data_IF_660378669020
#
_entry.id   IF_660378669020
#
_cell.length_a   1.000
_cell.length_b   1.000
_cell.length_c   1.000
_cell.angle_alpha   90.00
_cell.angle_beta   90.00
_cell.angle_gamma   90.00
#
_symmetry.space_group_name_H-M   'P 1'
#
loop_
_entity.id
_entity.type
_entity.pdbx_description
1 polymer ?
#
# COMPACT_ATOMS: atom_id res chain seq x y z
N UNK A 1 33.19 -17.41 -32.06
CA UNK A 1 33.27 -16.73 -30.76
C UNK A 1 32.25 -15.29 -30.69
N UNK A 2 33.15 -14.60 -31.78
CA UNK A 2 32.02 -13.20 -31.82
C UNK A 2 30.22 -13.51 -32.06
N UNK A 3 29.76 -14.47 -32.58
CA UNK A 3 28.21 -14.29 -32.85
C UNK A 3 27.72 -14.76 -31.12
N UNK A 4 28.52 -15.91 -30.54
CA UNK A 4 27.41 -16.50 -29.25
C UNK A 4 27.71 -15.22 -27.68
N UNK A 5 28.93 -14.29 -27.86
CA UNK A 5 29.03 -13.31 -26.91
C UNK A 5 27.98 -11.96 -27.50
N UNK A 6 27.68 -11.60 -28.63
CA UNK A 6 26.43 -11.03 -29.21
C UNK A 6 24.86 -11.64 -28.63
N UNK A 7 24.85 -12.75 -28.97
CA UNK A 7 23.76 -13.66 -28.22
C UNK A 7 23.63 -13.73 -26.87
N UNK A 8 24.66 -13.50 -26.09
CA UNK A 8 24.66 -13.40 -24.23
C UNK A 8 24.41 -11.88 -24.33
N UNK A 9 25.24 -10.66 -24.56
CA UNK A 9 24.70 -9.66 -24.53
C UNK A 9 23.19 -9.08 -24.68
N UNK A 10 22.56 -9.64 -25.61
CA UNK A 10 20.86 -9.44 -26.14
C UNK A 10 20.35 -10.10 -25.18
N UNK A 11 20.42 -11.54 -24.85
CA UNK A 11 19.72 -11.75 -23.25
C UNK A 11 19.69 -10.96 -21.81
N UNK A 12 21.01 -10.35 -21.76
CA UNK A 12 21.23 -9.62 -20.41
C UNK A 12 20.55 -8.33 -20.48
N UNK A 13 20.52 -8.18 -21.25
CA UNK A 13 19.78 -6.53 -21.65
C UNK A 13 18.48 -6.62 -21.68
N UNK A 14 17.32 -7.76 -21.94
CA UNK A 14 16.17 -7.87 -22.07
C UNK A 14 15.81 -8.07 -20.75
N UNK A 15 17.16 -8.61 -20.00
CA UNK A 15 15.84 -8.83 -18.13
C UNK A 15 16.55 -7.85 -17.48
N UNK A 16 16.73 -6.65 -17.86
CA UNK A 16 17.06 -5.44 -17.21
C UNK A 16 15.46 -4.40 -17.22
N UNK A 17 14.26 -4.78 -17.87
CA UNK A 17 13.20 -4.47 -17.78
C UNK A 17 12.19 -5.16 -17.46
N UNK A 18 12.20 -5.19 -15.74
CA UNK A 18 11.32 -5.85 -14.80
C UNK A 18 11.18 -4.59 -14.13
N UNK A 19 11.27 -3.40 -14.31
CA UNK A 19 10.16 -2.09 -13.76
C UNK A 19 8.63 -2.74 -14.20
N UNK A 20 8.12 -2.99 -13.23
CA UNK A 20 6.34 -3.41 -13.58
C UNK A 20 5.91 -2.48 -14.48
N UNK A 21 4.94 -2.18 -15.75
CA UNK A 21 4.74 -1.30 -16.37
C UNK A 21 3.83 -0.61 -15.19
N UNK A 22 3.90 0.53 -14.79
CA UNK A 22 2.51 1.15 -14.27
C UNK A 22 1.36 0.70 -14.86
N UNK A 23 0.55 0.26 -13.78
CA UNK A 23 -0.96 -0.02 -14.42
C UNK A 23 -1.63 1.40 -14.29
N UNK A 24 -2.63 1.11 -15.64
CA UNK A 24 -3.33 2.87 -15.80
C UNK A 24 -4.35 3.01 -14.21
N UNK A 25 -4.10 3.87 -14.33
CA UNK A 25 -5.00 4.86 -13.14
C UNK A 25 -3.97 4.95 -11.42
N UNK A 26 -3.29 4.38 -11.78
CA UNK A 26 -1.72 4.49 -10.31
C UNK A 26 -1.38 5.19 -10.70
N UNK A 27 -1.08 6.27 -9.83
CA UNK A 27 -0.43 7.78 -10.10
C UNK A 27 0.47 7.56 -8.95
N UNK A 28 2.05 8.62 -8.98
CA UNK A 28 2.95 8.11 -7.65
C UNK A 28 3.72 10.02 -7.68
N UNK A 29 4.18 10.37 -6.57
CA UNK A 29 4.28 12.06 -6.16
C UNK A 29 4.21 12.42 -4.62
N UNK A 30 4.79 13.65 -4.72
CA UNK A 30 4.57 14.58 -3.75
C UNK A 30 3.57 15.12 -3.64
N UNK A 31 2.31 14.46 -3.40
CA UNK A 31 1.36 14.97 -3.03
C UNK A 31 1.25 15.33 -1.45
N UNK A 32 1.45 16.29 -0.93
CA UNK A 32 1.37 16.68 0.88
C UNK A 32 -0.15 16.42 1.51
N UNK A 33 -1.19 16.81 0.73
CA UNK A 33 -2.80 16.66 1.47
C UNK A 33 -3.21 16.39 0.20
N UNK A 34 -4.49 15.66 0.29
CA UNK A 34 -5.86 15.87 -0.43
C UNK A 34 -6.19 16.54 -1.01
N UNK A 35 -6.73 16.89 -1.96
CA UNK A 35 -7.59 17.99 -2.81
C UNK A 35 -8.69 17.87 -2.23
N UNK A 36 -9.22 16.71 -2.16
CA UNK A 36 -10.69 16.67 -1.79
C UNK A 36 -11.28 16.24 -2.81
N UNK A 37 -10.73 15.71 -4.26
CA UNK A 37 -11.49 15.80 -5.58
C UNK A 37 -10.90 14.06 -5.74
N UNK A 38 -10.33 13.47 -5.36
CA UNK A 38 -9.89 12.18 -5.21
C UNK A 38 -11.07 11.18 -5.77
N UNK A 39 -12.26 11.26 -4.60
CA UNK A 39 -13.19 10.17 -4.95
C UNK A 39 -14.22 10.69 -5.75
N UNK A 40 -14.34 11.79 -6.23
CA UNK A 40 -15.04 12.02 -7.53
C UNK A 40 -14.21 11.54 -9.00
N UNK A 41 -13.44 11.22 -8.81
CA UNK A 41 -12.40 10.82 -10.28
C UNK A 41 -12.24 9.28 -10.23
N UNK A 42 -12.72 8.87 -11.77
CA UNK A 42 -13.03 7.49 -12.29
C UNK A 42 -11.79 6.98 -12.34
N UNK A 43 -11.02 7.85 -13.07
CA UNK A 43 -9.66 7.75 -13.84
C UNK A 43 -8.38 7.35 -12.59
N UNK A 44 -8.50 7.51 -11.57
CA UNK A 44 -7.34 7.89 -10.48
C UNK A 44 -7.58 7.21 -9.29
N UNK A 45 -8.14 5.78 -9.54
CA UNK A 45 -8.16 4.85 -8.54
C UNK A 45 -7.35 4.42 -7.71
N UNK A 46 -5.83 4.99 -7.76
CA UNK A 46 -4.89 5.24 -6.65
C UNK A 46 -4.26 5.48 -6.71
N UNK A 47 -3.18 6.54 -5.32
CA UNK A 47 -1.92 7.57 -5.18
C UNK A 47 -0.96 7.01 -4.57
N UNK A 48 -0.20 6.46 -4.45
CA UNK A 48 1.23 6.34 -3.76
C UNK A 48 1.02 4.53 -3.61
N UNK A 49 0.35 4.06 -4.00
CA UNK A 49 -0.21 2.46 -3.63
C UNK A 49 1.09 2.02 -4.33
N UNK A 50 1.95 0.32 -3.66
CA UNK A 50 2.21 -0.58 -4.13
C UNK A 50 1.54 -1.20 -5.44
N UNK A 51 1.98 -1.65 -6.00
CA UNK A 51 1.58 -2.30 -7.92
C UNK A 51 0.84 -3.46 -7.34
N UNK A 52 -0.19 -4.19 -7.57
CA UNK A 52 -0.63 -5.06 -7.12
C UNK A 52 0.25 -6.53 -7.51
N UNK A 53 0.12 -7.52 -6.09
CA UNK A 53 1.40 -8.63 -6.60
C UNK A 53 0.35 -9.80 -5.65
N UNK A 54 0.78 -11.17 -6.01
CA UNK A 54 0.38 -12.01 -5.22
C UNK A 54 0.79 -11.90 -3.48
N UNK A 55 -0.58 -12.66 -2.73
CA UNK A 55 -0.15 -12.34 -1.41
C UNK A 55 0.60 -13.28 -0.91
N UNK A 56 1.53 -12.80 0.02
CA UNK A 56 2.37 -13.60 0.85
C UNK A 56 2.75 -12.61 2.25
N UNK A 57 3.54 -13.49 3.00
CA UNK A 57 3.78 -12.94 4.31
C UNK A 57 5.40 -13.22 4.68
N UNK A 58 5.98 -12.09 4.93
CA UNK A 58 7.58 -12.31 5.20
C UNK A 58 7.70 -13.38 6.68
N UNK A 59 8.84 -14.74 6.85
CA UNK A 59 8.50 -14.86 7.97
C UNK A 59 10.04 -14.92 8.42
N UNK A 60 10.19 -15.29 9.22
CA UNK A 60 11.97 -15.22 9.72
C UNK A 60 12.69 -16.90 9.60
N UNK A 61 11.82 -17.99 9.57
CA UNK A 61 12.54 -19.16 9.35
C UNK A 61 11.71 -19.97 8.29
N UNK A 62 12.06 -21.16 7.50
CA UNK A 62 11.21 -21.73 6.96
C UNK A 62 10.07 -22.74 7.51
N UNK A 63 10.16 -23.35 8.87
CA UNK A 63 10.05 -23.57 10.01
C UNK A 63 8.84 -22.69 10.01
N UNK A 64 8.75 -21.67 10.42
CA UNK A 64 7.28 -20.83 10.62
C UNK A 64 6.50 -20.29 9.34
N UNK A 65 7.49 -20.66 8.31
CA UNK A 65 6.57 -20.38 6.56
C UNK A 65 6.08 -21.62 6.31
N UNK A 66 5.94 -22.95 7.18
CA UNK A 66 4.92 -23.70 6.86
C UNK A 66 4.13 -23.83 7.50
N UNK A 67 4.09 -23.07 8.64
CA UNK A 67 2.30 -22.60 9.06
C UNK A 67 1.12 -21.80 8.64
N UNK A 68 1.73 -21.33 7.24
CA UNK A 68 1.14 -20.62 6.17
C UNK A 68 0.42 -19.52 6.96
N UNK A 69 -0.28 -19.28 8.16
CA UNK A 69 -0.99 -18.30 8.34
C UNK A 69 0.05 -17.21 9.08
N UNK A 70 -0.31 -15.75 8.44
CA UNK A 70 0.70 -14.44 9.30
C UNK A 70 1.25 -14.58 10.80
N UNK A 71 -0.22 -15.12 11.36
CA UNK A 71 -0.02 -14.99 12.94
C UNK A 71 1.74 -15.81 13.75
N UNK A 72 2.07 -16.49 12.74
CA UNK A 72 3.27 -17.11 13.11
C UNK A 72 4.38 -16.76 12.35
N UNK A 73 4.36 -15.51 12.52
CA UNK A 73 5.52 -14.33 11.28
C UNK A 73 5.68 -13.64 12.71
N UNK A 74 7.18 -13.41 13.06
CA UNK A 74 7.67 -12.66 13.85
C UNK A 74 7.78 -10.79 13.43
N UNK A 75 7.30 -10.85 12.18
CA UNK A 75 6.78 -9.53 11.44
C UNK A 75 5.42 -9.28 11.06
N UNK A 76 4.78 -9.79 11.51
CA UNK A 76 3.05 -9.65 11.31
C UNK A 76 2.57 -9.30 13.19
N UNK A 77 2.15 -7.73 12.86
CA UNK A 77 1.04 -7.21 13.69
C UNK A 77 -0.46 -7.01 12.91
N UNK A 78 -1.66 -7.76 13.99
CA UNK A 78 -2.42 -6.91 13.45
C UNK A 78 -3.16 -6.03 14.08
N UNK A 79 -3.73 -5.24 13.61
CA UNK A 79 -4.49 -3.97 14.20
C UNK A 79 -5.79 -3.49 14.04
N UNK A 80 -6.57 -5.52 14.41
CA UNK A 80 -7.54 -5.37 14.43
C UNK A 80 -7.54 -5.10 16.19
N UNK A 81 -9.15 -4.48 16.17
CA UNK A 81 -9.81 -4.45 18.06
C UNK A 81 -10.37 -2.75 17.67
N UNK A 82 -10.28 -1.85 19.09
CA UNK A 82 -11.40 -0.75 19.14
C UNK A 82 -10.28 0.18 18.75
N UNK A 83 -11.17 0.66 17.71
CA UNK A 83 -10.85 2.18 17.15
C UNK A 83 -11.43 3.39 17.48
N UNK A 84 -10.99 4.54 17.95
CA UNK A 84 -11.57 6.02 17.67
C UNK A 84 -12.37 6.39 16.62
N UNK A 85 -13.60 6.28 16.68
CA UNK A 85 -15.17 6.51 15.12
C UNK A 85 -15.62 8.00 15.86
N UNK A 86 -16.15 8.63 14.38
CA UNK A 86 -16.64 9.96 14.62
C UNK A 86 -17.52 10.00 13.64
N UNK A 87 -18.85 9.82 13.34
CA UNK A 87 -19.92 9.86 12.16
C UNK A 87 -20.26 11.26 12.16
N UNK A 88 -20.04 11.65 10.92
CA UNK A 88 -20.65 12.81 10.31
C UNK A 88 -21.17 12.38 9.09
N UNK A 89 -22.38 13.45 8.97
CA UNK A 89 -23.72 13.33 7.85
C UNK A 89 -22.72 13.73 6.83
N UNK A 90 -21.77 14.91 6.29
CA UNK A 90 -21.22 14.93 5.14
C UNK A 90 -19.87 15.82 5.40
N UNK A 91 -19.07 15.11 4.15
CA UNK A 91 -17.63 15.68 4.47
C UNK A 91 -17.00 16.35 4.95
N UNK A 92 -17.97 17.61 5.22
CA UNK A 92 -17.26 18.81 5.15
C UNK A 92 -17.44 19.20 6.76
N UNK A 93 -18.31 18.89 7.42
CA UNK A 93 -18.55 17.89 8.83
C UNK A 93 -17.70 17.58 9.70
N UNK A 94 -16.98 17.18 9.06
CA UNK A 94 -15.38 16.07 9.77
C UNK A 94 -14.63 17.33 9.96
N UNK A 95 -14.44 17.30 11.80
CA UNK A 95 -13.04 18.22 11.97
C UNK A 95 -12.21 17.81 11.39
N UNK A 96 -11.45 18.91 10.67
CA UNK A 96 -10.48 18.82 9.13
C UNK A 96 -9.10 18.43 9.79
N UNK A 97 -8.71 18.68 11.21
CA UNK A 97 -7.33 18.55 11.69
C UNK A 97 -6.86 17.09 12.47
N UNK A 98 -8.56 16.31 12.31
CA UNK A 98 -7.84 15.02 13.06
C UNK A 98 -7.66 14.19 12.95
N UNK A 99 -6.51 14.19 12.00
CA UNK A 99 -5.32 13.53 11.62
C UNK A 99 -3.90 13.55 12.28
N UNK A 100 -3.86 15.04 13.42
CA UNK A 100 -2.83 15.62 13.93
C UNK A 100 -2.62 14.65 14.77
N UNK A 101 -1.43 14.08 15.00
CA UNK A 101 -1.12 12.94 16.68
C UNK A 101 -1.52 13.98 17.80
N UNK A 102 -1.64 14.95 18.30
CA UNK A 102 -1.91 15.84 19.27
C UNK A 102 -3.57 15.92 19.12
N UNK A 103 -4.51 16.09 18.15
CA UNK A 103 -6.00 16.12 18.11
C UNK A 103 -6.40 15.24 19.04
N UNK A 104 -7.00 16.00 20.01
CA UNK A 104 -8.14 14.86 21.29
C UNK A 104 -9.21 14.54 20.27
N UNK A 105 -8.99 12.98 20.74
CA UNK A 105 -10.04 12.14 20.64
C UNK A 105 -10.94 11.75 21.63
N UNK A 106 -10.66 12.06 22.58
CA UNK A 106 -11.66 11.39 24.01
C UNK A 106 -12.93 11.32 24.12
N UNK A 107 -13.68 12.46 23.30
CA UNK A 107 -14.85 12.30 23.34
C UNK A 107 -15.52 11.90 21.90
N UNK A 108 -15.23 10.42 21.41
CA UNK A 108 -15.25 10.05 20.34
C UNK A 108 -15.93 8.45 20.68
N UNK A 109 -16.86 7.55 19.78
CA UNK A 109 -16.59 6.43 20.90
C UNK A 109 -15.88 5.60 19.80
N UNK A 110 -16.08 4.29 20.38
CA UNK A 110 -15.19 3.33 20.15
C UNK A 110 -15.72 2.18 19.27
N UNK A 111 -15.47 1.91 18.58
CA UNK A 111 -16.12 0.56 17.51
C UNK A 111 -15.01 -0.41 17.32
N UNK A 112 -15.69 -1.89 17.65
CA UNK A 112 -14.65 -2.90 17.42
C UNK A 112 -14.08 -3.22 15.93
#
# INVERSE_FOLDING_TARGET
MIRVVIGLIVCLVVHCHIAQAQLEGFTYGAQESPSGKEWESPSHIAHNKEQPRATFYSFKSVESARKVLPENSAYWQSLDGNWKFNWVKHPNERPIDFYQPDFDVSNWDDIP
#
